data_IF_753978922231
#
_entry.id   IF_753978922231
#
_cell.length_a   1.000
_cell.length_b   1.000
_cell.length_c   1.000
_cell.angle_alpha   90.00
_cell.angle_beta   90.00
_cell.angle_gamma   90.00
#
_symmetry.space_group_name_H-M   'P 1'
#
loop_
_entity.id
_entity.type
_entity.pdbx_description
1 polymer ?
#
# COMPACT_ATOMS: atom_id res chain seq x y z
N UNK A 1 25.72 -3.86 -22.49
CA UNK A 1 25.46 -2.79 -21.20
C UNK A 1 24.74 -2.25 -21.81
N UNK A 2 23.69 -1.73 -21.24
CA UNK A 2 22.46 -0.81 -21.55
C UNK A 2 22.57 0.33 -20.67
N UNK A 3 21.74 1.41 -21.22
CA UNK A 3 21.10 2.52 -20.05
C UNK A 3 19.89 2.15 -19.51
N UNK A 4 19.62 3.20 -18.70
CA UNK A 4 18.60 3.03 -17.46
C UNK A 4 18.67 1.93 -16.93
N UNK A 5 17.69 1.43 -15.80
CA UNK A 5 17.63 0.88 -15.18
C UNK A 5 16.70 -0.61 -16.01
N UNK A 6 17.47 -1.58 -15.62
CA UNK A 6 16.62 -3.28 -16.03
C UNK A 6 14.95 -2.83 -16.28
N UNK A 7 14.32 -2.88 -15.61
CA UNK A 7 12.92 -2.62 -15.26
C UNK A 7 12.28 -1.41 -16.47
N UNK A 8 13.39 -0.91 -16.91
CA UNK A 8 12.92 0.42 -17.54
C UNK A 8 13.39 0.00 -19.27
N UNK A 9 14.30 -1.08 -19.11
CA UNK A 9 14.88 -0.90 -20.39
C UNK A 9 15.64 0.30 -21.01
N UNK A 10 16.43 0.06 -22.25
CA UNK A 10 17.23 1.18 -22.90
C UNK A 10 17.86 0.77 -24.20
N UNK A 11 18.58 1.56 -24.90
CA UNK A 11 19.77 1.52 -25.74
C UNK A 11 21.09 0.91 -25.33
N UNK A 12 21.53 0.51 -26.45
CA UNK A 12 22.90 -0.75 -25.79
C UNK A 12 24.13 0.63 -25.99
N UNK A 13 24.35 0.38 -24.76
CA UNK A 13 25.40 1.86 -24.42
C UNK A 13 27.20 0.90 -24.83
N UNK A 14 27.34 -0.18 -24.89
CA UNK A 14 28.46 -1.17 -24.71
C UNK A 14 28.16 -2.31 -25.08
N UNK A 15 28.47 -2.61 -26.33
CA UNK A 15 28.56 -4.33 -26.72
C UNK A 15 29.69 -5.42 -26.33
N UNK A 16 29.26 -5.96 -25.36
CA UNK A 16 30.21 -7.00 -24.35
C UNK A 16 30.14 -8.30 -25.70
N UNK A 17 31.09 -8.57 -25.05
CA UNK A 17 31.84 -10.74 -25.74
C UNK A 17 30.55 -11.38 -25.02
N UNK A 18 30.35 -12.14 -26.34
CA UNK A 18 30.02 -13.53 -25.82
C UNK A 18 29.89 -14.04 -24.69
N UNK A 19 28.97 -14.61 -23.61
CA UNK A 19 29.39 -15.56 -22.85
C UNK A 19 29.87 -17.31 -23.30
N UNK A 20 30.94 -17.58 -22.93
CA UNK A 20 31.14 -19.16 -23.44
C UNK A 20 30.10 -20.08 -22.67
N UNK A 21 29.72 -20.52 -23.59
CA UNK A 21 28.19 -21.52 -23.57
C UNK A 21 28.64 -22.95 -22.56
N UNK A 22 29.96 -23.36 -22.26
CA UNK A 22 30.28 -24.07 -21.43
C UNK A 22 30.91 -23.65 -19.82
N UNK A 23 31.59 -22.81 -20.09
CA UNK A 23 32.18 -21.95 -18.80
C UNK A 23 31.17 -21.59 -17.94
N UNK A 24 30.13 -20.53 -18.90
CA UNK A 24 29.29 -19.71 -18.07
C UNK A 24 29.62 -18.17 -18.25
N UNK A 25 31.26 -18.15 -18.77
CA UNK A 25 32.21 -16.87 -18.98
C UNK A 25 32.27 -16.03 -20.21
N UNK A 26 32.64 -14.78 -19.87
CA UNK A 26 32.67 -14.09 -20.81
C UNK A 26 33.87 -12.61 -20.09
N UNK A 27 34.53 -12.11 -20.84
CA UNK A 27 35.90 -11.02 -20.46
C UNK A 27 35.27 -9.74 -21.79
N UNK A 28 35.22 -8.66 -21.12
CA UNK A 28 35.23 -7.26 -22.46
C UNK A 28 35.81 -6.51 -21.65
N UNK A 29 36.86 -5.62 -22.01
CA UNK A 29 37.83 -4.75 -21.55
C UNK A 29 37.32 -3.17 -22.88
N UNK A 30 37.14 -2.19 -22.34
CA UNK A 30 36.23 -1.10 -22.78
C UNK A 30 37.04 0.26 -21.99
N UNK A 31 37.29 1.02 -22.72
CA UNK A 31 38.09 2.65 -22.36
C UNK A 31 36.66 3.77 -22.96
N UNK A 32 35.77 3.49 -23.45
CA UNK A 32 34.79 4.22 -24.15
C UNK A 32 33.37 3.02 -24.45
N UNK A 33 32.02 4.21 -24.68
CA UNK A 33 30.97 3.47 -25.44
C UNK A 33 31.32 3.47 -26.42
N UNK A 34 30.13 2.51 -27.00
CA UNK A 34 29.91 2.09 -28.83
C UNK A 34 29.64 3.53 -29.54
N UNK A 35 29.28 4.64 -29.21
CA UNK A 35 29.36 5.49 -29.29
C UNK A 35 31.08 6.68 -29.48
N UNK A 36 31.40 6.34 -29.28
CA UNK A 36 32.94 6.93 -29.14
C UNK A 36 33.39 7.70 -27.50
N UNK A 37 32.36 7.59 -26.76
CA UNK A 37 32.21 8.51 -25.22
C UNK A 37 33.38 7.86 -24.59
N UNK A 38 34.46 8.57 -24.00
CA UNK A 38 34.96 7.51 -23.34
C UNK A 38 34.25 7.59 -22.11
N UNK A 39 34.92 6.39 -21.34
CA UNK A 39 34.44 6.05 -19.85
C UNK A 39 35.47 5.60 -18.83
N UNK A 40 35.33 5.97 -17.60
CA UNK A 40 35.91 5.51 -16.24
C UNK A 40 35.49 4.92 -15.78
N UNK A 41 36.29 3.51 -14.84
CA UNK A 41 35.84 2.90 -13.63
C UNK A 41 35.28 4.01 -13.01
N UNK A 42 35.16 4.33 -12.43
CA UNK A 42 34.77 5.05 -11.38
C UNK A 42 33.64 6.09 -12.09
N UNK A 43 33.54 6.38 -13.20
CA UNK A 43 32.13 6.68 -13.91
C UNK A 43 31.08 5.72 -14.18
N UNK A 44 31.88 4.26 -14.53
CA UNK A 44 31.33 2.88 -14.44
C UNK A 44 30.34 2.68 -13.30
N UNK A 45 30.79 3.07 -12.07
CA UNK A 45 30.24 2.53 -10.92
C UNK A 45 29.03 3.93 -10.53
N UNK A 46 28.88 4.85 -11.43
CA UNK A 46 27.77 5.77 -11.25
C UNK A 46 27.21 5.53 -12.46
N UNK A 47 27.46 4.75 -13.35
CA UNK A 47 26.64 4.71 -14.89
C UNK A 47 25.50 3.98 -14.20
N UNK A 48 24.21 4.89 -14.93
CA UNK A 48 22.49 4.43 -15.23
C UNK A 48 23.01 3.27 -16.00
N UNK A 49 23.05 2.12 -15.53
CA UNK A 49 22.74 1.14 -16.48
C UNK A 49 22.62 -0.50 -15.74
N UNK A 50 22.60 -1.27 -16.91
CA UNK A 50 22.15 -3.05 -16.75
C UNK A 50 22.88 -3.84 -16.96
N UNK A 51 23.01 -5.10 -17.45
CA UNK A 51 23.41 -5.85 -17.78
C UNK A 51 22.10 -6.95 -18.21
N UNK A 52 22.00 -7.33 -19.89
CA UNK A 52 21.39 -8.28 -20.36
C UNK A 52 22.45 -9.38 -20.92
N UNK A 53 22.21 -10.95 -20.55
CA UNK A 53 22.96 -11.80 -21.29
C UNK A 53 21.57 -12.61 -21.81
N UNK A 54 21.91 -12.26 -23.60
CA UNK A 54 20.96 -13.19 -23.86
C UNK A 54 20.70 -14.01 -24.58
N UNK A 55 20.04 -15.49 -24.30
CA UNK A 55 20.13 -16.73 -25.76
C UNK A 55 20.93 -17.40 -26.09
N UNK A 56 20.91 -16.17 -27.75
CA UNK A 56 21.88 -16.37 -28.28
C UNK A 56 21.63 -15.06 -29.41
N UNK A 57 22.32 -14.73 -30.33
CA UNK A 57 23.07 -13.87 -31.11
C UNK A 57 21.48 -13.56 -32.32
N UNK A 58 20.73 -14.81 -32.31
CA UNK A 58 19.30 -15.25 -32.87
C UNK A 58 18.36 -14.93 -32.09
N UNK A 59 18.25 -14.92 -30.92
CA UNK A 59 16.91 -15.32 -29.67
C UNK A 59 17.88 -13.87 -28.65
N UNK A 60 17.70 -12.46 -29.17
CA UNK A 60 18.13 -11.42 -28.47
C UNK A 60 16.74 -11.63 -27.58
N UNK A 61 15.56 -11.93 -27.93
CA UNK A 61 14.25 -11.52 -26.88
C UNK A 61 14.48 -12.44 -25.71
N UNK A 62 15.27 -13.48 -25.62
CA UNK A 62 15.36 -14.12 -24.64
C UNK A 62 16.38 -14.09 -24.00
N UNK A 63 16.47 -13.19 -22.54
CA UNK A 63 17.16 -13.00 -21.70
C UNK A 63 16.83 -13.95 -20.69
N UNK A 64 18.63 -14.41 -20.34
CA UNK A 64 18.91 -15.71 -19.46
C UNK A 64 19.42 -15.60 -18.13
N UNK A 65 20.06 -13.76 -18.18
CA UNK A 65 20.21 -13.57 -17.12
C UNK A 65 19.87 -11.92 -17.66
N UNK A 66 20.03 -11.44 -16.10
CA UNK A 66 20.18 -9.74 -15.99
C UNK A 66 20.51 -9.39 -14.84
N UNK A 67 20.93 -7.96 -15.05
CA UNK A 67 21.30 -6.94 -13.58
C UNK A 67 22.18 -5.83 -13.27
N UNK A 68 20.96 -4.84 -12.74
CA UNK A 68 21.28 -3.54 -12.37
C UNK A 68 23.16 -3.61 -11.84
N UNK A 69 23.36 -2.69 -12.74
CA UNK A 69 25.18 -2.23 -12.57
C UNK A 69 25.10 -0.64 -12.27
N UNK A 70 26.45 -0.31 -11.37
CA UNK A 70 26.70 1.24 -10.78
C UNK A 70 25.49 1.80 -10.03
N UNK A 71 24.82 2.97 -10.36
CA UNK A 71 24.29 3.67 -9.51
C UNK A 71 22.64 3.28 -9.31
N UNK A 72 22.39 2.01 -10.25
CA UNK A 72 21.05 1.15 -10.04
C UNK A 72 21.21 -0.25 -9.17
N UNK A 73 22.26 -0.54 -8.81
CA UNK A 73 22.55 -1.51 -7.79
C UNK A 73 21.66 -1.47 -6.64
N UNK A 74 21.24 -2.52 -6.12
CA UNK A 74 20.39 -2.63 -5.04
C UNK A 74 21.43 -2.37 -3.80
N UNK A 75 21.42 -1.31 -2.73
CA UNK A 75 21.66 -1.61 -1.73
C UNK A 75 21.64 -2.98 -0.26
N UNK A 76 20.37 -3.91 -1.05
CA UNK A 76 20.26 -5.03 0.18
C UNK A 76 18.90 -4.19 1.19
N UNK A 77 18.49 -3.17 1.37
CA UNK A 77 17.46 -2.64 1.86
C UNK A 77 16.26 -2.74 1.52
N UNK A 78 15.44 -3.71 2.01
CA UNK A 78 13.82 -3.76 1.47
C UNK A 78 12.95 -3.18 2.32
N UNK A 79 11.71 -3.00 1.91
CA UNK A 79 10.62 -3.19 2.92
C UNK A 79 9.36 -3.52 1.68
N UNK A 80 8.34 -4.82 2.79
CA UNK A 80 7.49 -5.68 1.79
C UNK A 80 6.27 -4.72 2.56
N UNK A 81 5.27 -4.89 1.46
CA UNK A 81 3.55 -4.79 2.14
C UNK A 81 2.82 -5.83 1.72
N UNK A 82 1.96 -5.79 2.55
CA UNK A 82 0.71 -6.95 1.67
C UNK A 82 -0.10 -5.88 1.16
N UNK A 83 -0.50 -6.80 -0.04
CA UNK A 83 -1.79 -6.35 -0.66
C UNK A 83 -2.93 -7.72 -0.29
N UNK A 84 -3.83 -7.43 0.41
CA UNK A 84 -5.01 -7.94 0.57
C UNK A 84 -5.85 -8.00 -0.68
N UNK A 85 -6.41 -9.32 -0.74
CA UNK A 85 -7.62 -9.34 -1.70
C UNK A 85 -9.12 -8.32 -1.48
N UNK A 86 -9.30 -8.17 -2.69
CA UNK A 86 -10.57 -6.87 -2.59
C UNK A 86 -12.25 -7.29 -3.54
N UNK A 87 -12.05 -7.21 -4.85
CA UNK A 87 -13.37 -7.48 -5.13
C UNK A 87 -13.22 -8.96 -5.78
N UNK A 88 -12.43 -10.01 -6.39
CA UNK A 88 -11.70 -10.65 -6.35
C UNK A 88 -11.22 -11.76 -5.75
N UNK A 89 -12.14 -12.78 -5.37
CA UNK A 89 -11.66 -13.71 -4.68
C UNK A 89 -10.67 -14.37 -5.26
N UNK A 90 -9.69 -14.65 -3.98
CA UNK A 90 -8.27 -15.56 -4.72
C UNK A 90 -7.23 -14.59 -5.19
N UNK A 91 -7.37 -13.36 -5.28
CA UNK A 91 -6.53 -12.35 -5.72
C UNK A 91 -5.97 -11.58 -4.59
N UNK A 92 -4.37 -11.91 -4.11
CA UNK A 92 -3.47 -11.03 -3.08
C UNK A 92 -2.05 -11.06 -3.29
N UNK A 93 -1.36 -10.38 -2.58
CA UNK A 93 0.08 -10.43 -2.92
C UNK A 93 0.98 -10.09 -1.94
N UNK A 94 2.09 -9.06 -2.32
CA UNK A 94 2.79 -8.43 -2.02
C UNK A 94 3.38 -7.13 -2.87
N UNK A 95 3.79 -6.19 -2.15
CA UNK A 95 4.56 -5.07 -2.64
C UNK A 95 6.08 -5.15 -1.90
N UNK A 96 6.93 -5.53 -2.65
CA UNK A 96 8.23 -4.94 -2.10
C UNK A 96 9.10 -3.95 -3.09
N UNK A 97 9.71 -3.18 -1.42
CA UNK A 97 10.15 -1.61 -1.74
C UNK A 97 11.52 -1.97 -1.98
N UNK A 98 12.67 -1.94 -3.05
CA UNK A 98 13.99 -2.35 -2.36
C UNK A 98 14.59 -0.96 -3.06
N UNK A 99 15.80 -0.17 -2.33
CA UNK A 99 16.40 0.72 -2.19
C UNK A 99 17.37 0.52 -3.61
N UNK A 100 17.74 1.49 -4.08
CA UNK A 100 19.54 1.23 -5.36
C UNK A 100 20.11 2.39 -4.40
N UNK A 101 21.30 2.16 -4.80
CA UNK A 101 22.63 2.73 -4.49
C UNK A 101 22.51 4.89 -4.92
N UNK A 102 21.41 5.08 -5.85
CA UNK A 102 21.03 6.73 -5.96
C UNK A 102 20.24 6.78 -5.47
N UNK A 103 19.20 5.89 -4.13
CA UNK A 103 17.82 6.38 -3.60
C UNK A 103 16.82 6.54 -4.08
N UNK A 104 16.95 5.88 -4.89
CA UNK A 104 15.37 6.09 -5.73
C UNK A 104 15.10 4.28 -5.62
N UNK A 105 13.72 3.83 -5.73
CA UNK A 105 13.32 2.30 -5.51
C UNK A 105 12.97 1.79 -6.60
N UNK A 106 13.35 0.40 -6.37
CA UNK A 106 12.57 -0.56 -7.01
C UNK A 106 11.31 -1.08 -6.80
N UNK A 107 10.29 -1.20 -7.49
CA UNK A 107 9.06 -1.46 -6.47
C UNK A 107 8.48 -3.12 -7.41
N UNK A 108 8.27 -3.88 -6.62
CA UNK A 108 8.18 -5.18 -7.29
C UNK A 108 7.20 -5.68 -6.55
N UNK A 109 5.79 -5.97 -7.39
CA UNK A 109 4.68 -6.54 -6.90
C UNK A 109 4.75 -7.87 -7.38
N UNK A 110 4.40 -8.79 -6.19
CA UNK A 110 3.90 -10.31 -6.59
C UNK A 110 2.62 -10.83 -5.86
N UNK A 111 1.93 -10.78 -6.97
CA UNK A 111 0.09 -11.41 -6.77
C UNK A 111 0.43 -12.89 -6.97
N UNK A 112 -0.22 -13.78 -6.31
CA UNK A 112 -1.18 -14.98 -6.34
C UNK A 112 -2.34 -14.97 -7.04
N UNK A 113 -2.70 -15.84 -8.02
CA UNK A 113 -4.32 -16.41 -8.21
C UNK A 113 -4.75 -15.22 -9.54
N UNK A 114 -3.93 -14.95 -10.28
CA UNK A 114 -3.95 -13.64 -11.23
C UNK A 114 -4.66 -14.10 -12.31
N UNK A 115 -5.19 -14.12 -13.52
CA UNK A 115 -5.91 -15.01 -14.56
C UNK A 115 -4.61 -14.75 -15.49
N UNK A 116 -4.60 -15.88 -16.27
CA UNK A 116 -3.13 -15.83 -17.01
C UNK A 116 -2.88 -14.86 -17.97
N UNK A 117 -4.35 -14.10 -18.84
CA UNK A 117 -3.86 -13.64 -20.35
C UNK A 117 -4.33 -12.11 -19.73
N UNK A 118 -4.11 -11.64 -18.20
CA UNK A 118 -4.29 -10.81 -17.47
C UNK A 118 -3.57 -10.03 -17.63
N UNK A 119 -3.43 -8.34 -17.57
CA UNK A 119 -2.74 -7.62 -17.69
C UNK A 119 -3.52 -6.22 -16.21
N UNK A 120 -2.73 -6.33 -15.34
CA UNK A 120 -3.45 -5.82 -14.21
C UNK A 120 -2.46 -4.53 -13.57
N UNK A 121 -3.26 -3.17 -14.16
CA UNK A 121 -3.06 -1.46 -14.02
C UNK A 121 -2.48 -1.88 -12.30
N UNK A 122 -1.51 -1.14 -12.32
CA UNK A 122 -1.19 -0.83 -10.60
C UNK A 122 -0.88 0.93 -10.05
N UNK A 123 -1.09 1.54 -9.42
CA UNK A 123 -1.18 2.65 -8.66
C UNK A 123 -0.59 3.17 -7.59
N UNK A 124 -0.15 3.50 -6.65
CA UNK A 124 0.14 4.39 -5.68
C UNK A 124 -0.70 5.40 -5.48
N UNK A 125 -1.47 5.88 -4.52
CA UNK A 125 -2.27 6.77 -4.06
C UNK A 125 -2.13 7.35 -2.58
N UNK A 126 -2.09 8.11 -2.73
CA UNK A 126 -2.33 9.48 -1.84
C UNK A 126 -3.56 8.39 -0.50
N UNK A 127 -2.99 9.13 0.87
CA UNK A 127 -3.72 9.21 1.98
C UNK A 127 -4.34 7.60 2.28
N UNK A 128 -4.75 6.67 3.16
CA UNK A 128 -5.29 5.18 3.54
C UNK A 128 -6.32 4.97 2.15
N UNK A 129 -6.44 3.95 1.86
CA UNK A 129 -7.20 3.36 0.85
C UNK A 129 -9.03 3.36 1.40
N UNK A 130 -9.25 3.85 2.36
CA UNK A 130 -10.43 4.19 2.94
C UNK A 130 -10.81 5.28 2.55
N UNK A 131 -9.94 6.08 3.19
CA UNK A 131 -10.08 8.02 2.35
C UNK A 131 -9.92 7.95 1.43
N UNK A 132 -9.17 6.97 0.46
CA UNK A 132 -9.07 7.11 -0.84
C UNK A 132 -8.18 8.36 -1.55
N UNK A 133 -7.19 8.85 -2.34
CA UNK A 133 -6.66 9.98 -2.65
C UNK A 133 -6.05 10.03 -4.12
N UNK A 134 -5.73 10.67 -5.30
CA UNK A 134 -5.13 10.82 -6.28
C UNK A 134 -4.08 9.84 -6.11
N UNK A 135 -4.22 9.67 -7.83
CA UNK A 135 -2.76 9.14 -8.45
C UNK A 135 -1.45 9.76 -7.92
N UNK A 136 -0.36 9.17 -6.93
CA UNK A 136 0.87 9.86 -6.83
C UNK A 136 1.78 9.12 -8.09
N UNK A 137 2.07 7.64 -7.63
CA UNK A 137 2.99 6.82 -8.63
C UNK A 137 2.03 5.92 -9.44
N UNK A 138 2.65 6.40 -10.88
CA UNK A 138 2.44 5.35 -11.93
C UNK A 138 3.16 3.74 -12.13
N UNK A 139 2.64 2.39 -11.98
CA UNK A 139 3.49 1.20 -11.53
C UNK A 139 2.85 0.51 -12.79
N UNK A 140 4.50 -0.14 -13.25
CA UNK A 140 3.95 -0.95 -14.57
C UNK A 140 2.91 -2.43 -14.23
N UNK A 141 2.00 -2.79 -15.10
CA UNK A 141 0.88 -3.30 -14.94
C UNK A 141 1.69 -4.80 -14.62
N UNK A 142 0.80 -5.34 -13.30
CA UNK A 142 1.72 -6.89 -13.16
C UNK A 142 0.97 -7.82 -14.38
N UNK A 143 2.19 -8.96 -14.86
CA UNK A 143 1.75 -9.90 -15.82
C UNK A 143 1.01 -10.58 -14.90
N UNK A 144 -0.61 -11.27 -16.00
CA UNK A 144 -1.18 -12.07 -15.33
C UNK A 144 -1.01 -13.75 -14.85
N UNK A 145 0.24 -13.56 -16.29
CA UNK A 145 0.50 -15.02 -16.59
C UNK A 145 1.91 -15.62 -15.06
N UNK A 146 2.49 -14.04 -15.01
CA UNK A 146 3.52 -14.49 -13.49
C UNK A 146 3.04 -13.90 -12.09
N UNK A 147 1.85 -12.98 -12.38
CA UNK A 147 1.47 -12.41 -11.74
C UNK A 147 2.56 -11.02 -11.24
N UNK A 148 3.81 -10.93 -11.61
CA UNK A 148 4.82 -10.02 -11.14
C UNK A 148 4.51 -8.71 -11.68
N UNK A 149 4.91 -7.46 -11.70
CA UNK A 149 5.68 -6.52 -11.98
C UNK A 149 6.62 -6.29 -11.22
N UNK A 150 7.71 -5.17 -11.87
CA UNK A 150 8.72 -4.29 -11.68
C UNK A 150 8.56 -2.97 -11.95
N UNK A 151 8.68 -2.13 -11.55
CA UNK A 151 9.16 -0.58 -11.85
C UNK A 151 9.53 0.04 -10.97
N UNK A 152 10.85 1.12 -11.28
CA UNK A 152 11.41 1.66 -10.85
C UNK A 152 10.77 3.43 -10.58
N UNK A 153 11.23 4.01 -9.29
CA UNK A 153 10.27 4.70 -9.29
C UNK A 153 11.44 5.85 -8.43
N UNK A 154 11.50 7.00 -8.81
CA UNK A 154 12.30 8.22 -9.01
C UNK A 154 11.59 9.58 -8.68
N UNK A 155 10.26 9.85 -9.25
CA UNK A 155 9.60 11.04 -9.31
C UNK A 155 7.73 10.76 -8.79
N UNK A 156 6.85 11.39 -8.76
CA UNK A 156 5.69 11.28 -8.60
C UNK A 156 5.00 11.83 -9.99
N UNK A 157 3.87 11.45 -9.66
CA UNK A 157 3.07 11.87 -10.77
C UNK A 157 2.80 13.58 -11.19
N UNK A 158 3.77 14.69 -10.49
CA UNK A 158 3.87 15.58 -10.32
C UNK A 158 4.98 16.42 -11.07
N UNK A 159 5.75 15.24 -11.25
CA UNK A 159 7.77 15.39 -11.38
C UNK A 159 8.53 15.97 -10.19
N UNK A 160 7.96 15.72 -9.08
CA UNK A 160 8.58 16.20 -7.75
C UNK A 160 9.18 14.54 -8.01
N UNK A 161 10.63 14.89 -7.19
CA UNK A 161 11.57 13.44 -7.27
C UNK A 161 11.23 12.95 -6.00
N UNK A 162 11.52 11.65 -5.65
CA UNK A 162 10.77 10.68 -4.65
C UNK A 162 12.26 9.79 -4.29
N UNK A 163 12.32 9.69 -3.02
CA UNK A 163 12.84 8.63 -2.70
C UNK A 163 12.88 7.05 -2.10
N UNK A 164 13.51 6.60 -2.03
CA UNK A 164 13.33 5.21 -1.19
C UNK A 164 12.46 5.47 0.48
N UNK A 165 13.25 6.55 1.15
CA UNK A 165 12.95 6.64 2.43
C UNK A 165 11.85 7.63 2.58
N UNK A 166 11.35 8.71 1.27
CA UNK A 166 10.20 9.33 1.82
C UNK A 166 9.45 8.10 1.68
N UNK A 167 8.93 7.42 0.75
CA UNK A 167 7.58 6.19 0.11
C UNK A 167 7.66 5.07 1.41
N UNK A 168 8.88 5.74 2.48
CA UNK A 168 8.42 4.46 4.08
C UNK A 168 7.77 5.14 4.64
N UNK A 169 7.56 6.76 4.55
CA UNK A 169 6.78 7.66 5.15
C UNK A 169 5.53 8.46 5.21
N UNK A 170 5.33 8.19 3.50
CA UNK A 170 4.13 8.63 3.20
C UNK A 170 3.03 8.24 3.23
N UNK A 171 1.74 8.61 3.83
CA UNK A 171 0.73 8.26 4.08
C UNK A 171 -0.19 8.22 2.32
N UNK A 172 -0.27 6.44 2.11
CA UNK A 172 -0.60 6.32 0.83
C UNK A 172 -1.02 4.68 1.41
N UNK A 173 -1.35 4.18 -0.20
CA UNK A 173 -1.96 3.22 -0.59
C UNK A 173 -1.65 2.40 -2.17
N UNK A 174 -1.27 1.41 -2.12
CA UNK A 174 -1.47 0.61 -3.79
C UNK A 174 -2.97 0.04 -4.20
N UNK A 175 -2.84 0.65 -5.08
CA UNK A 175 -4.26 -0.60 -5.38
C UNK A 175 -3.61 -1.51 -7.09
N UNK A 176 -4.20 -2.53 -6.99
CA UNK A 176 -3.82 -3.24 -8.63
C UNK A 176 -5.43 -3.46 -9.24
N UNK A 177 -5.87 -3.43 -10.34
CA UNK A 177 -6.77 -3.26 -11.34
C UNK A 177 -7.16 -5.11 -11.60
N UNK A 178 -8.48 -5.21 -11.71
CA UNK A 178 -8.49 -6.22 -12.84
C UNK A 178 -8.02 -6.39 -13.93
N UNK A 179 -8.17 -4.77 -15.12
CA UNK A 179 -7.49 -4.59 -16.48
C UNK A 179 -8.10 -3.69 -16.64
N UNK A 180 -7.31 -3.28 -18.03
CA UNK A 180 -7.45 -1.67 -17.84
C UNK A 180 -8.83 -1.21 -18.79
N UNK A 181 -9.72 -2.04 -18.93
CA UNK A 181 -11.08 -2.13 -19.56
C UNK A 181 -12.03 -1.86 -17.99
N UNK A 182 -12.08 -3.03 -16.90
CA UNK A 182 -12.56 -2.79 -15.76
C UNK A 182 -11.62 -2.36 -14.55
N UNK A 183 -11.16 -1.09 -14.36
CA UNK A 183 -10.45 -0.15 -13.67
C UNK A 183 -11.12 -0.31 -12.41
N UNK A 184 -12.41 -0.17 -12.16
CA UNK A 184 -12.91 0.20 -11.22
C UNK A 184 -12.87 -1.29 -10.34
N UNK A 185 -12.93 -2.05 -10.90
CA UNK A 185 -12.27 -3.49 -10.15
C UNK A 185 -11.01 -3.77 -9.27
N UNK A 186 -11.49 -4.16 -8.13
CA UNK A 186 -9.69 -3.84 -7.75
C UNK A 186 -9.53 -5.29 -7.10
N UNK A 187 -8.25 -5.76 -7.57
CA UNK A 187 -8.02 -6.97 -7.05
C UNK A 187 -7.03 -7.61 -6.41
N UNK A 188 -6.21 -6.39 -5.45
CA UNK A 188 -5.64 -6.71 -4.67
C UNK A 188 -5.37 -4.67 -4.27
N UNK A 189 -5.44 -4.92 -2.82
CA UNK A 189 -4.72 -3.19 -2.42
C UNK A 189 -4.16 -3.83 -0.73
N UNK A 190 -3.16 -2.37 -0.50
CA UNK A 190 -2.91 -2.53 0.34
C UNK A 190 -2.23 -1.41 0.99
N UNK A 191 -2.77 -0.58 2.34
CA UNK A 191 -1.49 0.63 3.04
C UNK A 191 -0.60 -0.01 3.06
N UNK A 192 0.32 1.69 2.97
CA UNK A 192 2.14 1.54 2.54
C UNK A 192 2.72 2.62 3.27
N UNK A 193 3.77 2.53 3.92
CA UNK A 193 4.26 3.65 4.30
C UNK A 193 3.83 3.75 5.87
N UNK A 194 3.42 5.27 6.64
CA UNK A 194 3.24 5.88 7.57
C UNK A 194 1.70 5.25 8.32
N UNK A 195 1.09 4.44 7.18
CA UNK A 195 -0.43 4.10 7.39
C UNK A 195 -0.43 2.48 7.58
N UNK A 196 0.27 1.88 6.99
CA UNK A 196 0.95 0.56 7.30
C UNK A 196 0.32 -0.21 8.18
N UNK A 197 -1.03 -1.76 8.07
CA UNK A 197 -1.72 -2.29 8.91
C UNK A 197 -2.78 -1.09 9.51
N UNK A 198 -2.93 -0.47 9.19
CA UNK A 198 -4.52 0.24 8.95
C UNK A 198 -5.57 -0.93 7.95
N UNK A 199 -6.97 -1.32 8.65
CA UNK A 199 -7.49 -1.45 7.78
C UNK A 199 -7.89 -0.86 6.37
N UNK A 200 -8.22 -1.73 5.26
CA UNK A 200 -8.15 -0.92 3.90
C UNK A 200 -9.69 -0.92 3.75
N UNK A 201 -10.27 -1.23 4.82
CA UNK A 201 -11.89 -1.33 4.29
C UNK A 201 -12.40 -0.68 5.82
N UNK A 202 -13.41 0.11 5.44
CA UNK A 202 -14.57 0.70 6.45
C UNK A 202 -14.70 -0.72 7.87
N UNK A 203 -14.60 -0.18 9.06
CA UNK A 203 -15.04 -1.46 9.62
C UNK A 203 -15.98 -0.79 10.10
N UNK A 204 -17.23 -1.53 10.19
CA UNK A 204 -18.74 -1.06 10.74
C UNK A 204 -18.87 -1.76 11.91
N UNK A 205 -19.52 -1.15 13.37
CA UNK A 205 -20.67 -1.76 14.02
C UNK A 205 -21.29 -1.92 14.16
N UNK A 206 -22.30 -2.68 14.10
CA UNK A 206 -24.34 -2.56 14.19
C UNK A 206 -24.47 -2.71 15.80
N UNK A 207 -24.87 -1.52 15.84
CA UNK A 207 -25.05 -1.35 17.44
C UNK A 207 -27.06 -1.20 17.79
N UNK A 208 -27.53 -2.20 18.67
CA UNK A 208 -28.71 -2.11 18.68
C UNK A 208 -28.95 -1.84 20.29
N UNK A 209 -30.32 -1.57 20.97
CA UNK A 209 -30.32 -2.12 22.71
C UNK A 209 -31.30 -3.23 23.07
N UNK A 210 -30.74 -3.68 23.82
CA UNK A 210 -31.75 -4.47 25.16
C UNK A 210 -31.65 -3.47 25.99
N UNK A 211 -32.95 -3.04 26.48
CA UNK A 211 -33.87 -2.53 26.92
C UNK A 211 -33.13 -0.88 26.96
N UNK A 212 -33.01 -0.75 28.61
CA UNK A 212 -32.13 -0.17 28.68
C UNK A 212 -30.69 -0.20 29.56
N UNK A 213 -30.40 -1.47 29.56
CA UNK A 213 -29.46 -2.10 30.31
C UNK A 213 -28.17 -2.32 29.57
N UNK A 214 -28.36 -2.37 28.48
CA UNK A 214 -27.03 -1.91 27.22
C UNK A 214 -27.34 -2.01 25.48
N UNK A 215 -26.31 -1.40 25.32
CA UNK A 215 -25.92 -1.67 23.63
C UNK A 215 -25.75 -2.84 22.95
N UNK A 216 -26.26 -4.03 22.17
CA UNK A 216 -25.46 -4.82 21.63
C UNK A 216 -24.91 -4.66 20.91
N UNK A 217 -23.77 -5.02 20.38
CA UNK A 217 -22.82 -4.64 18.88
C UNK A 217 -22.87 -5.91 17.98
N UNK A 218 -22.47 -6.07 17.16
CA UNK A 218 -22.46 -7.03 16.02
C UNK A 218 -21.86 -6.31 15.06
N UNK A 219 -20.92 -7.29 14.53
CA UNK A 219 -19.74 -6.87 13.17
C UNK A 219 -18.55 -6.31 13.94
N UNK A 220 -17.78 -5.76 13.25
CA UNK A 220 -16.64 -5.52 13.68
C UNK A 220 -15.79 -6.68 14.68
N UNK A 221 -15.78 -7.86 14.78
CA UNK A 221 -15.22 -8.63 15.15
C UNK A 221 -16.45 -9.17 16.23
N UNK A 222 -17.54 -8.59 16.58
CA UNK A 222 -18.23 -8.94 17.59
C UNK A 222 -19.67 -9.86 16.77
N UNK A 223 -20.62 -10.93 18.05
CA UNK A 223 -21.48 -11.42 17.94
C UNK A 223 -22.21 -11.16 19.04
N UNK A 224 -23.44 -10.06 19.43
CA UNK A 224 -23.92 -9.90 20.12
C UNK A 224 -24.10 -9.58 21.70
N UNK A 225 -22.77 -9.07 21.30
CA UNK A 225 -21.58 -8.59 22.38
C UNK A 225 -22.74 -7.32 23.37
N UNK A 226 -22.14 -7.62 24.55
CA UNK A 226 -23.12 -6.49 25.34
C UNK A 226 -22.36 -5.65 26.28
N UNK A 227 -22.54 -4.46 25.81
CA UNK A 227 -21.30 -3.18 26.20
C UNK A 227 -19.74 -3.82 26.06
N UNK A 228 -19.51 -4.33 24.94
CA UNK A 228 -18.06 -4.04 25.20
C UNK A 228 -17.09 -3.31 25.13
N UNK A 229 -16.24 -3.47 25.60
CA UNK A 229 -14.94 -2.40 25.23
C UNK A 229 -14.54 -2.46 23.64
N UNK A 230 -14.15 -1.29 23.05
CA UNK A 230 -14.08 -1.27 21.58
C UNK A 230 -12.11 -0.49 21.57
N UNK A 231 -11.50 -1.62 20.76
CA UNK A 231 -9.75 -1.01 20.45
C UNK A 231 -10.13 -0.69 19.28
N UNK A 232 -9.64 0.60 18.70
CA UNK A 232 -9.67 2.24 17.54
C UNK A 232 -8.20 2.43 17.44
N UNK A 233 -7.73 2.30 16.19
CA UNK A 233 -6.55 3.02 15.57
C UNK A 233 -6.91 4.44 15.30
N UNK A 234 -5.47 5.28 15.15
CA UNK A 234 -5.89 6.54 15.00
C UNK A 234 -5.59 6.00 13.88
N UNK A 235 -6.21 7.56 12.74
CA UNK A 235 -6.14 7.99 11.23
C UNK A 235 -7.28 7.06 11.13
N UNK A 236 -7.93 5.95 11.19
CA UNK A 236 -9.03 4.58 10.64
C UNK A 236 -10.19 5.44 10.95
N UNK A 237 -11.19 5.56 9.82
CA UNK A 237 -12.48 5.84 10.18
C UNK A 237 -13.35 4.66 10.31
N UNK A 238 -14.31 4.56 11.50
CA UNK A 238 -15.14 3.37 11.68
C UNK A 238 -16.51 4.06 11.93
N UNK A 239 -17.38 3.11 11.79
CA UNK A 239 -18.77 3.47 11.27
C UNK A 239 -19.61 2.35 12.58
N UNK A 240 -20.45 3.58 13.39
CA UNK A 240 -21.78 2.58 14.19
C UNK A 240 -22.97 2.90 13.29
N UNK A 241 -23.65 2.05 12.99
CA UNK A 241 -24.70 1.78 12.25
C UNK A 241 -25.58 1.35 14.06
N UNK A 242 -26.79 2.48 14.02
CA UNK A 242 -27.41 2.66 15.42
C UNK A 242 -28.65 2.37 14.94
N UNK A 243 -29.28 1.33 15.51
CA UNK A 243 -30.76 0.94 15.72
C UNK A 243 -31.31 0.90 17.08
N UNK A 244 -30.84 2.07 18.06
CA UNK A 244 -31.44 2.08 19.22
C UNK A 244 -32.57 3.00 19.78
N UNK A 245 -33.96 3.29 19.27
CA UNK A 245 -34.88 4.42 19.69
C UNK A 245 -35.30 4.39 21.07
N UNK A 246 -34.68 5.55 21.44
CA UNK A 246 -34.83 6.51 22.78
C UNK A 246 -33.46 6.07 23.48
N UNK A 247 -32.16 5.64 23.16
CA UNK A 247 -30.76 5.49 23.68
C UNK A 247 -29.84 5.90 22.64
N UNK A 248 -29.82 7.51 22.70
CA UNK A 248 -28.91 7.89 21.67
C UNK A 248 -27.23 7.77 22.43
N UNK A 249 -26.94 7.60 21.28
CA UNK A 249 -25.21 6.81 21.30
C UNK A 249 -24.07 8.37 21.18
N UNK A 250 -23.35 8.40 22.25
CA UNK A 250 -22.64 9.37 21.94
C UNK A 250 -21.14 8.47 22.46
N UNK A 251 -19.98 9.16 21.76
CA UNK A 251 -18.71 8.88 21.97
C UNK A 251 -18.51 9.84 22.78
N UNK A 252 -17.90 10.14 23.71
CA UNK A 252 -17.66 10.82 25.01
C UNK A 252 -16.02 10.91 24.95
N UNK A 253 -15.59 12.05 25.53
CA UNK A 253 -14.16 12.04 26.16
C UNK A 253 -14.25 11.87 27.88
N UNK A 254 -14.95 11.47 28.20
CA UNK A 254 -15.66 11.21 30.19
C UNK A 254 -16.66 10.26 30.09
N UNK A 255 -16.55 8.97 30.91
CA UNK A 255 -17.61 8.08 31.22
C UNK A 255 -18.77 9.05 31.61
N UNK A 256 -20.09 9.08 30.99
CA UNK A 256 -20.97 9.39 31.83
C UNK A 256 -22.16 9.84 31.07
N UNK A 257 -23.14 9.93 31.53
CA UNK A 257 -24.98 10.13 30.91
C UNK A 257 -24.62 11.96 30.93
N UNK A 258 -25.87 12.53 29.62
CA UNK A 258 -25.78 13.69 29.16
C UNK A 258 -24.52 14.00 28.17
N UNK A 259 -24.77 15.38 27.91
CA UNK A 259 -23.96 15.71 26.60
C UNK A 259 -22.78 16.22 26.47
N UNK A 260 -22.76 16.64 28.20
CA UNK A 260 -21.70 17.50 28.12
C UNK A 260 -20.66 16.95 28.22
N UNK A 261 -20.36 15.36 28.14
CA UNK A 261 -18.82 14.99 27.72
C UNK A 261 -18.68 14.86 26.36
N UNK A 262 -19.44 15.24 25.32
CA UNK A 262 -19.19 14.80 24.06
C UNK A 262 -18.15 14.91 23.69
N UNK A 263 -17.44 14.20 22.66
CA UNK A 263 -16.31 13.82 22.08
C UNK A 263 -16.40 14.02 20.56
N UNK A 264 -16.60 15.63 20.03
CA UNK A 264 -17.01 15.56 18.55
C UNK A 264 -16.07 15.83 17.58
N UNK A 265 -14.56 16.05 17.95
CA UNK A 265 -13.55 15.63 17.10
C UNK A 265 -13.26 14.22 16.28
N UNK A 266 -13.76 14.63 14.58
CA UNK A 266 -13.35 13.29 14.07
C UNK A 266 -15.03 13.05 14.17
N UNK A 267 -15.78 13.25 14.94
CA UNK A 267 -17.17 12.63 15.16
C UNK A 267 -18.05 13.03 14.17
N UNK A 268 -19.08 12.31 13.78
CA UNK A 268 -20.17 13.05 12.72
C UNK A 268 -21.44 12.28 13.46
N UNK A 269 -22.82 13.25 13.44
CA UNK A 269 -23.89 12.18 14.21
C UNK A 269 -23.79 11.75 15.53
N UNK A 270 -23.16 12.95 16.56
CA UNK A 270 -22.90 12.15 18.07
C UNK A 270 -24.04 11.78 18.72
N UNK A 271 -24.94 11.27 18.92
CA UNK A 271 -25.97 10.94 19.46
C UNK A 271 -27.02 10.30 18.77
N UNK A 272 -26.63 9.66 17.85
CA UNK A 272 -27.56 9.34 16.76
C UNK A 272 -28.56 7.76 17.59
N UNK A 273 -29.81 7.93 17.56
CA UNK A 273 -31.07 6.95 17.99
C UNK A 273 -31.38 5.80 16.74
N UNK A 274 -31.00 6.13 15.45
CA UNK A 274 -31.01 5.87 14.43
C UNK A 274 -31.07 6.05 13.06
N UNK A 275 -29.73 5.45 12.52
CA UNK A 275 -28.51 6.17 11.91
C UNK A 275 -27.26 6.05 11.96
N UNK A 276 -26.29 6.31 11.32
CA UNK A 276 -24.58 6.03 11.32
C UNK A 276 -24.12 7.23 11.47
N UNK A 277 -23.25 6.55 13.10
CA UNK A 277 -21.81 7.36 13.32
C UNK A 277 -21.05 7.08 13.01
N UNK A 278 -20.21 8.26 12.39
CA UNK A 278 -18.81 8.09 11.87
C UNK A 278 -17.81 8.44 12.87
N UNK A 279 -16.78 8.15 13.10
CA UNK A 279 -15.88 8.02 13.72
C UNK A 279 -14.33 8.15 12.97
N UNK A 280 -14.06 9.07 12.60
CA UNK A 280 -12.66 9.25 12.00
C UNK A 280 -11.46 9.39 13.13
N UNK A 281 -10.85 8.86 13.69
CA UNK A 281 -10.03 8.53 14.58
C UNK A 281 -8.85 9.79 14.98
N UNK A 282 -8.81 11.08 14.96
CA UNK A 282 -7.80 12.12 14.84
C UNK A 282 -6.22 11.39 15.40
N UNK A 283 -5.19 12.05 14.75
CA UNK A 283 -3.85 11.38 15.52
C UNK A 283 -3.89 11.96 16.41
N UNK A 284 -4.44 13.19 17.13
CA UNK A 284 -4.43 13.65 18.91
C UNK A 284 -5.60 13.33 19.21
N UNK A 285 -6.04 12.21 19.30
CA UNK A 285 -6.95 11.86 19.59
C UNK A 285 -6.85 11.30 21.55
N UNK A 286 -7.13 11.33 22.47
CA UNK A 286 -6.89 10.82 23.63
C UNK A 286 -6.61 9.01 23.85
N UNK A 287 -5.37 8.82 24.24
CA UNK A 287 -5.82 7.11 24.25
C UNK A 287 -7.36 6.12 24.73
N UNK A 288 -7.71 6.93 25.57
CA UNK A 288 -9.13 6.67 26.44
C UNK A 288 -10.04 7.59 25.76
N UNK A 289 -11.31 6.95 25.49
CA UNK A 289 -12.95 7.44 25.40
C UNK A 289 -13.56 6.27 25.56
N UNK A 290 -14.65 7.11 26.15
CA UNK A 290 -16.12 6.25 25.80
C UNK A 290 -17.06 6.24 25.15
N UNK A 291 -17.82 5.21 24.78
CA UNK A 291 -19.23 5.52 24.68
C UNK A 291 -20.23 5.20 25.43
N UNK A 292 -21.53 6.38 25.65
CA UNK A 292 -22.06 6.06 26.57
C UNK A 292 -23.76 6.14 25.55
N UNK A 293 -25.03 6.04 26.36
CA UNK A 293 -26.11 6.12 26.47
C UNK A 293 -26.50 7.60 26.69
N UNK A 294 -26.75 8.70 26.31
CA UNK A 294 -27.73 10.09 26.81
C UNK A 294 -28.17 9.70 28.25
N UNK A 295 -29.32 8.75 28.13
CA UNK A 295 -29.82 8.67 29.58
C UNK A 295 -30.08 7.60 30.76
N UNK A 296 -29.01 6.41 29.70
CA UNK A 296 -28.76 5.03 30.95
C UNK A 296 -27.33 5.14 30.89
N UNK A 297 -26.76 5.15 32.20
CA UNK A 297 -25.32 4.96 32.55
C UNK A 297 -24.89 3.92 32.31
N UNK A 298 -25.71 2.85 32.41
CA UNK A 298 -25.31 1.11 32.73
C UNK A 298 -24.61 0.68 30.92
N UNK A 299 -25.09 1.82 29.93
CA UNK A 299 -25.41 1.71 28.56
C UNK A 299 -23.84 1.97 27.90
N UNK A 300 -22.98 1.52 28.47
CA UNK A 300 -21.16 2.31 28.53
C UNK A 300 -20.59 1.25 27.87
N UNK A 301 -19.19 1.51 27.55
CA UNK A 301 -17.78 0.92 27.42
C UNK A 301 -17.11 1.53 26.87
N UNK A 302 -15.56 1.37 27.21
CA UNK A 302 -14.44 1.88 27.19
C UNK A 302 -14.03 1.94 25.78
N UNK A 303 -13.57 2.85 24.99
CA UNK A 303 -12.90 2.81 23.77
C UNK A 303 -11.27 3.38 23.52
N UNK A 304 -10.38 2.31 23.80
CA UNK A 304 -8.77 2.16 23.58
C UNK A 304 -8.34 2.80 22.46
N UNK A 305 -7.83 3.63 22.58
CA UNK A 305 -7.22 4.14 21.39
C UNK A 305 -5.81 3.90 21.09
N UNK A 306 -5.50 3.05 20.22
CA UNK A 306 -4.30 2.66 19.89
C UNK A 306 -3.29 3.59 18.61
N UNK A 307 -2.50 3.42 18.20
CA UNK A 307 -1.09 3.92 17.51
C UNK A 307 -1.51 2.54 16.26
#
# INVERSE_FOLDING_TARGET
MHVNTAAEGGDIAVSLNSVDGNTGESSTNFSALDDGTAITYNQLLDFDGYINVHLSAQELSTIVAQGDIGQNELTGQTKTYTLEEKDVAGINGTAEFAERVNGTTLVTIALVGTPENGSHPAHIHENDAVTSGPIIVGLNPVDGATGISKTQVSELVGGASVTYDDLLTIDAYINVHLSIDELATIVAQGNIGSNEGTPTTTVNYNVTNSGAAAYIFNDGGFTDASNPDLTLQRGVTYTFTINAPGHPFYINATQGTGTGNAYNNGVTNNGEVNGVVTFTVPNDAPNTLFYNCQFHGTMTGTITIVD
#
